data_IF_049628867387
#
_entry.id   IF_049628867387
#
_cell.length_a   1.000
_cell.length_b   1.000
_cell.length_c   1.000
_cell.angle_alpha   90.00
_cell.angle_beta   90.00
_cell.angle_gamma   90.00
#
_symmetry.space_group_name_H-M   'P 1'
#
loop_
_entity.id
_entity.type
_entity.pdbx_description
1 polymer ?
#
# COMPACT_ATOMS: atom_id res chain seq x y z
N UNK A 1 3.06 1.91 -2.25
CA UNK A 1 2.63 1.49 -3.95
C UNK A 1 3.35 0.53 -4.58
N UNK A 2 3.32 -0.94 -4.73
CA UNK A 2 4.22 -1.64 -5.09
C UNK A 2 4.58 -1.59 -6.86
N UNK A 3 5.67 -1.92 -7.49
CA UNK A 3 5.98 -1.57 -8.96
C UNK A 3 5.37 -2.89 -9.54
N UNK A 4 5.39 -3.94 -8.73
CA UNK A 4 5.25 -5.45 -9.74
C UNK A 4 7.14 -5.95 -10.34
N UNK A 5 7.66 -5.46 -10.02
CA UNK A 5 9.25 -5.44 -11.16
C UNK A 5 9.78 -6.73 -10.58
N UNK A 6 9.31 -7.26 -9.32
CA UNK A 6 10.24 -8.39 -8.52
C UNK A 6 10.62 -9.82 -9.62
N UNK A 7 11.15 -10.46 -9.27
CA UNK A 7 10.81 -11.72 -9.77
C UNK A 7 9.84 -12.27 -8.84
N UNK A 8 9.19 -13.38 -9.37
CA UNK A 8 7.96 -14.14 -8.61
C UNK A 8 8.20 -14.89 -7.15
N UNK A 9 10.02 -14.87 -6.93
CA UNK A 9 10.13 -15.08 -5.69
C UNK A 9 10.72 -14.14 -4.83
N UNK A 10 10.27 -12.84 -5.26
CA UNK A 10 10.97 -11.99 -4.53
C UNK A 10 12.19 -11.58 -4.52
N UNK A 11 13.04 -11.51 -5.94
CA UNK A 11 14.33 -11.17 -5.90
C UNK A 11 14.57 -9.91 -6.31
N UNK A 12 15.13 -9.19 -6.43
CA UNK A 12 15.69 -7.88 -7.18
C UNK A 12 15.82 -8.30 -8.62
N UNK A 13 15.20 -7.64 -9.30
CA UNK A 13 15.66 -7.75 -11.07
C UNK A 13 15.95 -6.96 -11.42
N UNK A 14 16.32 -6.58 -12.77
CA UNK A 14 16.57 -5.62 -13.82
C UNK A 14 16.16 -4.34 -13.84
N UNK A 15 14.57 -5.11 -13.65
CA UNK A 15 13.32 -3.76 -14.01
C UNK A 15 13.56 -2.91 -12.66
N UNK A 16 13.81 -3.94 -11.67
CA UNK A 16 13.54 -3.35 -10.16
C UNK A 16 14.69 -1.87 -9.75
N UNK A 17 15.83 -2.70 -10.30
CA UNK A 17 17.34 -1.44 -10.52
C UNK A 17 17.26 -0.07 -11.17
N UNK A 18 16.27 -0.74 -12.45
CA UNK A 18 16.21 0.48 -13.59
C UNK A 18 14.88 1.56 -13.01
N UNK A 19 14.12 1.07 -12.46
CA UNK A 19 13.23 1.25 -11.27
C UNK A 19 13.88 2.71 -10.37
N UNK A 20 14.28 2.07 -10.06
CA UNK A 20 14.69 3.17 -8.24
C UNK A 20 16.03 4.12 -9.05
N UNK A 21 17.03 3.46 -9.94
CA UNK A 21 17.87 4.35 -10.62
C UNK A 21 17.44 5.94 -11.51
N UNK A 22 15.92 5.34 -11.89
CA UNK A 22 15.18 6.39 -12.64
C UNK A 22 14.73 7.42 -11.51
N UNK A 23 14.34 7.28 -10.60
CA UNK A 23 13.96 7.60 -8.99
C UNK A 23 14.92 8.83 -8.36
N UNK A 24 16.09 7.85 -8.42
CA UNK A 24 17.44 8.53 -8.03
C UNK A 24 17.90 9.55 -8.80
N UNK A 25 17.25 9.42 -10.10
CA UNK A 25 18.33 10.71 -10.83
C UNK A 25 17.69 11.99 -10.65
N UNK A 26 16.53 11.90 -10.17
CA UNK A 26 15.59 13.19 -9.80
C UNK A 26 16.04 13.72 -7.85
N UNK A 27 17.09 13.24 -7.52
CA UNK A 27 17.86 13.31 -6.55
C UNK A 27 16.82 13.73 -5.20
N UNK A 28 15.53 13.02 -5.03
CA UNK A 28 14.63 13.50 -4.05
C UNK A 28 15.57 13.55 -2.52
N UNK A 29 15.58 13.97 -1.34
CA UNK A 29 15.77 13.84 -0.21
C UNK A 29 16.26 12.44 0.56
N UNK A 30 14.77 11.74 -0.09
CA UNK A 30 14.77 10.41 0.98
C UNK A 30 13.49 9.57 -0.45
N UNK A 31 13.93 8.41 -0.67
CA UNK A 31 12.86 7.53 -1.22
C UNK A 31 12.78 6.56 -0.43
N UNK A 32 11.68 5.69 -0.01
CA UNK A 32 11.00 4.85 0.64
C UNK A 32 10.65 3.66 -0.52
N UNK A 33 11.65 2.39 -0.56
CA UNK A 33 11.54 1.48 -1.34
C UNK A 33 9.99 0.73 -0.98
N UNK A 34 9.33 0.38 -2.07
CA UNK A 34 8.28 -0.08 -1.85
C UNK A 34 7.59 -1.44 -0.66
N UNK A 35 6.66 -1.59 -0.23
CA UNK A 35 6.28 -2.78 0.67
C UNK A 35 6.93 -4.33 0.18
N UNK A 36 8.33 -4.17 1.03
CA UNK A 36 9.10 -5.50 1.01
C UNK A 36 8.12 -6.41 1.65
N UNK A 37 8.26 -8.08 1.39
CA UNK A 37 7.87 -9.25 2.67
C UNK A 37 8.54 -9.14 3.33
N UNK A 38 8.51 -9.34 4.66
CA UNK A 38 9.14 -10.07 5.94
C UNK A 38 9.14 -11.45 6.09
N UNK A 39 8.23 -12.49 5.31
CA UNK A 39 8.13 -13.87 5.18
C UNK A 39 7.27 -13.87 3.80
N UNK A 40 7.26 -15.13 3.39
CA UNK A 40 7.09 -15.92 1.83
C UNK A 40 5.11 -16.37 1.98
N UNK A 41 4.30 -15.23 2.00
CA UNK A 41 3.04 -14.99 1.53
C UNK A 41 3.07 -14.67 0.24
N UNK A 42 2.19 -15.67 -0.28
CA UNK A 42 2.10 -15.72 -1.73
C UNK A 42 1.06 -14.35 -2.30
N UNK A 43 1.90 -13.38 -2.87
CA UNK A 43 1.61 -11.91 -3.22
C UNK A 43 1.60 -11.55 -4.62
N UNK A 44 1.83 -12.03 -5.32
CA UNK A 44 2.67 -11.58 -6.93
C UNK A 44 4.28 -11.35 -6.82
N UNK A 45 4.96 -11.24 -7.61
CA UNK A 45 6.28 -10.21 -7.64
C UNK A 45 6.34 -9.31 -7.12
N UNK A 46 6.41 -9.18 -5.24
CA UNK A 46 6.64 -8.40 -4.37
C UNK A 46 8.32 -9.01 -3.91
N UNK A 47 9.46 -7.84 -3.74
CA UNK A 47 10.58 -7.48 -3.34
C UNK A 47 10.46 -8.13 -1.76
N UNK A 48 11.25 -9.13 -1.45
CA UNK A 48 11.06 -10.24 -0.16
C UNK A 48 12.49 -9.93 0.43
N UNK A 49 12.48 -9.49 2.20
CA UNK A 49 13.70 -9.55 2.56
C UNK A 49 13.41 -10.40 3.91
N UNK A 50 13.04 -11.25 4.05
CA UNK A 50 12.57 -12.83 4.93
C UNK A 50 13.54 -13.25 5.56
N UNK A 51 14.23 -13.38 4.25
CA UNK A 51 15.31 -14.25 4.54
C UNK A 51 17.04 -13.29 3.73
N UNK A 52 18.19 -14.36 4.29
CA UNK A 52 19.52 -13.73 4.02
C UNK A 52 20.25 -13.74 2.31
N UNK A 53 19.26 -14.59 1.52
CA UNK A 53 19.57 -14.96 0.19
C UNK A 53 19.11 -13.23 -0.62
N UNK A 54 17.94 -12.22 0.46
CA UNK A 54 17.64 -11.33 -0.66
C UNK A 54 18.79 -10.32 -0.34
N UNK A 55 19.31 -10.48 0.76
CA UNK A 55 20.43 -9.11 0.83
C UNK A 55 21.47 -8.31 -0.66
N UNK A 56 22.12 -9.80 -1.13
CA UNK A 56 22.85 -9.05 -2.27
C UNK A 56 22.22 -8.47 -3.22
N UNK A 57 21.10 -8.94 -3.51
CA UNK A 57 20.54 -8.02 -4.52
C UNK A 57 20.01 -6.31 -4.06
N UNK A 58 19.50 -6.45 -2.69
CA UNK A 58 19.10 -5.61 -2.26
C UNK A 58 20.06 -4.39 -2.30
N UNK A 59 21.34 -5.21 -1.46
CA UNK A 59 22.84 -4.19 -1.26
C UNK A 59 23.16 -3.74 -3.22
N UNK A 60 22.74 -4.32 -3.80
CA UNK A 60 23.07 -3.74 -5.71
C UNK A 60 22.08 -2.80 -5.80
N UNK A 61 20.69 -2.66 -4.97
CA UNK A 61 19.98 -1.90 -5.11
C UNK A 61 20.73 -0.62 -4.48
N UNK A 62 21.12 -1.19 -3.27
CA UNK A 62 21.44 0.56 -2.64
C UNK A 62 22.24 1.25 -3.34
N UNK A 63 23.34 0.73 -3.87
CA UNK A 63 24.43 0.93 -4.39
C UNK A 63 23.96 1.63 -5.87
N UNK A 64 23.01 1.06 -6.20
CA UNK A 64 22.82 1.63 -7.75
C UNK A 64 21.75 3.20 -7.10
N UNK A 65 20.93 3.25 -6.45
CA UNK A 65 20.17 4.55 -6.01
C UNK A 65 21.62 5.59 -5.43
N UNK A 66 22.04 4.63 -4.90
CA UNK A 66 23.38 6.15 -3.86
C UNK A 66 24.31 6.71 -5.41
N UNK A 67 24.60 5.78 -6.20
CA UNK A 67 25.48 6.33 -7.49
C UNK A 67 24.54 7.30 -8.22
N UNK A 68 23.60 6.78 -8.34
CA UNK A 68 22.72 7.47 -9.44
C UNK A 68 22.09 9.06 -8.35
N UNK A 69 22.14 9.09 -7.55
CA UNK A 69 21.86 10.39 -6.81
C UNK A 69 22.92 11.11 -5.70
N UNK A 70 24.25 10.72 -6.22
CA UNK A 70 25.66 11.12 -6.07
C UNK A 70 25.53 11.20 -4.63
N UNK A 71 24.68 10.50 -3.85
CA UNK A 71 25.03 10.36 -2.60
C UNK A 71 23.95 11.23 -2.13
N UNK A 72 23.06 12.07 -2.61
CA UNK A 72 22.45 12.84 -2.11
C UNK A 72 20.84 11.84 -1.06
N UNK A 73 20.38 11.19 -2.14
CA UNK A 73 19.14 10.58 -2.02
C UNK A 73 19.42 9.54 -0.51
N UNK A 74 18.38 9.77 0.81
CA UNK A 74 18.57 8.71 1.90
C UNK A 74 17.52 7.48 1.35
N UNK A 75 18.23 6.36 1.53
CA UNK A 75 17.11 5.19 1.05
C UNK A 75 16.66 4.25 2.26
N UNK A 76 15.13 4.37 2.26
CA UNK A 76 14.60 3.60 3.24
C UNK A 76 13.86 2.49 2.76
N UNK A 77 13.59 1.39 3.69
CA UNK A 77 13.00 -0.08 2.80
C UNK A 77 11.64 -0.17 4.13
N UNK A 78 10.49 -0.32 3.39
CA UNK A 78 9.07 -0.19 3.71
C UNK A 78 9.47 -1.83 3.85
N UNK A 79 9.30 -2.20 5.26
CA UNK A 79 8.88 -3.67 5.65
C UNK A 79 7.33 -4.16 6.06
N UNK A 80 6.64 -4.99 5.47
CA UNK A 80 5.52 -5.45 5.27
C UNK A 80 5.18 -7.23 5.42
N UNK A 81 4.29 -7.00 6.74
CA UNK A 81 3.35 -8.35 6.89
C UNK A 81 2.22 -8.28 6.29
N UNK A 82 1.61 -9.36 5.71
CA UNK A 82 -0.11 -9.23 5.50
C UNK A 82 -0.13 -11.49 5.62
N UNK A 83 -1.90 -11.23 5.94
CA UNK A 83 -2.59 -12.38 6.05
C UNK A 83 -2.72 -12.80 4.42
N UNK A 84 -3.58 -14.31 4.41
CA UNK A 84 -3.40 -14.49 3.16
C UNK A 84 -5.13 -13.74 2.55
N UNK A 85 -4.48 -13.48 1.67
CA UNK A 85 -5.73 -12.28 1.16
C UNK A 85 -5.79 -12.82 -0.99
N UNK A 86 -7.34 -12.92 -0.77
CA UNK A 86 -7.52 -12.93 -2.65
C UNK A 86 -8.74 -11.90 -2.93
N UNK A 87 -8.29 -10.70 -3.69
CA UNK A 87 -8.85 -9.78 -3.74
C UNK A 87 -10.15 -9.84 -4.79
N UNK A 88 -11.52 -9.79 -4.64
CA UNK A 88 -12.48 -9.99 -5.41
C UNK A 88 -12.15 -11.17 -6.22
N UNK A 89 -12.43 -12.43 -5.81
CA UNK A 89 -12.23 -13.85 -6.46
C UNK A 89 -13.94 -13.77 -7.60
N UNK A 90 -13.57 -14.33 -8.62
CA UNK A 90 -15.03 -14.58 -9.37
C UNK A 90 -15.66 -15.57 -8.70
N UNK A 91 -17.15 -15.70 -8.61
CA UNK A 91 -18.08 -15.80 -8.23
C UNK A 91 -17.51 -17.73 -7.90
N UNK A 92 -17.23 -17.99 -9.16
CA UNK A 92 -17.51 -19.56 -9.28
C UNK A 92 -15.75 -19.85 -8.65
N UNK A 93 -14.93 -18.84 -8.38
CA UNK A 93 -13.10 -19.40 -8.45
C UNK A 93 -13.54 -19.71 -6.24
N UNK A 94 -14.44 -18.35 -6.14
CA UNK A 94 -14.67 -18.35 -4.88
C UNK A 94 -15.32 -19.32 -3.81
N UNK A 95 -16.35 -20.11 -4.34
CA UNK A 95 -17.23 -21.00 -4.12
C UNK A 95 -16.50 -22.50 -4.31
N UNK A 96 -15.63 -22.38 -5.03
CA UNK A 96 -15.08 -23.72 -5.18
C UNK A 96 -13.78 -23.80 -4.95
N UNK A 97 -12.96 -22.79 -4.28
CA UNK A 97 -11.37 -22.67 -3.35
C UNK A 97 -11.38 -21.87 -2.58
N UNK A 98 -12.40 -21.16 -2.38
CA UNK A 98 -12.29 -20.13 -0.67
C UNK A 98 -13.24 -20.66 0.16
N UNK A 99 -14.75 -20.80 -0.10
CA UNK A 99 -15.82 -21.12 0.60
C UNK A 99 -15.24 -22.20 1.09
N UNK A 100 -15.38 -22.01 3.08
CA UNK A 100 -15.26 -23.56 3.55
C UNK A 100 -16.70 -23.62 3.84
N UNK A 101 -17.20 -24.96 3.17
CA UNK A 101 -18.60 -25.50 3.73
C UNK A 101 -18.41 -26.04 4.77
N UNK A 102 -19.93 -25.92 5.02
CA UNK A 102 -20.45 -26.25 6.72
C UNK A 102 -21.67 -26.73 6.45
N UNK A 103 -22.41 -27.68 7.63
CA UNK A 103 -23.32 -28.41 7.53
C UNK A 103 -24.78 -27.21 7.27
N UNK A 104 -24.36 -26.33 7.55
CA UNK A 104 -25.30 -24.42 7.65
C UNK A 104 -25.54 -24.94 5.89
N UNK A 105 -24.35 -24.59 5.42
CA UNK A 105 -25.19 -24.64 3.35
C UNK A 105 -25.64 -25.66 3.14
N UNK A 106 -25.16 -27.00 3.20
CA UNK A 106 -26.45 -27.98 3.44
C UNK A 106 -27.28 -27.90 3.58
N UNK A 107 -27.64 -27.41 4.51
CA UNK A 107 -29.14 -27.41 5.29
C UNK A 107 -29.85 -26.01 4.72
N UNK A 108 -29.57 -24.86 3.91
CA UNK A 108 -29.93 -23.88 3.55
C UNK A 108 -30.22 -24.47 2.01
N UNK A 109 -29.31 -25.05 1.27
CA UNK A 109 -29.41 -25.46 0.15
C UNK A 109 -30.78 -26.58 -0.48
N UNK A 110 -30.59 -27.45 0.90
CA UNK A 110 -31.78 -28.57 0.78
C UNK A 110 -32.61 -28.17 0.97
N UNK A 111 -33.41 -26.98 1.47
CA UNK A 111 -34.84 -25.98 0.98
C UNK A 111 -34.85 -25.52 -0.28
N UNK A 112 -33.90 -25.49 -1.44
CA UNK A 112 -33.83 -25.16 -2.60
C UNK A 112 -34.00 -25.96 -3.29
N UNK A 113 -32.91 -26.69 -3.33
CA UNK A 113 -32.73 -27.85 -3.64
C UNK A 113 -32.62 -28.96 -3.38
N UNK A 114 -33.39 -30.61 -3.29
CA UNK A 114 -33.61 -31.16 -2.70
C UNK A 114 -32.44 -32.57 -3.02
N UNK A 115 -31.50 -32.13 -4.08
CA UNK A 115 -30.29 -33.20 -4.45
C UNK A 115 -29.15 -32.51 -3.50
N UNK A 116 -28.82 -31.35 -2.45
CA UNK A 116 -28.00 -31.13 -1.52
C UNK A 116 -27.87 -32.05 -0.94
N UNK A 117 -29.08 -33.14 -0.30
CA UNK A 117 -29.43 -34.01 0.84
C UNK A 117 -28.06 -34.93 0.70
N UNK A 118 -27.88 -35.36 -0.43
CA UNK A 118 -27.02 -36.49 -0.95
C UNK A 118 -25.74 -36.06 -1.58
N UNK A 119 -26.15 -34.84 -2.09
CA UNK A 119 -24.65 -34.55 -2.35
C UNK A 119 -23.39 -34.13 -1.85
N UNK A 120 -22.42 -34.89 -2.27
CA UNK A 120 -20.65 -34.38 -1.90
C UNK A 120 -20.78 -33.24 -1.98
N UNK A 121 -19.26 -32.72 -1.24
CA UNK A 121 -18.62 -31.29 -1.50
C UNK A 121 -18.59 -30.51 -2.90
N UNK A 122 -18.40 -31.81 -3.98
CA UNK A 122 -17.94 -30.45 -5.24
C UNK A 122 -19.13 -30.41 -5.31
N UNK A 123 -20.26 -31.54 -5.94
CA UNK A 123 -21.62 -31.50 -5.97
C UNK A 123 -22.45 -30.05 -4.94
N UNK A 124 -22.08 -30.09 -3.95
CA UNK A 124 -22.77 -28.90 -3.57
C UNK A 124 -22.02 -27.50 -3.97
N UNK A 125 -20.55 -27.46 -4.10
CA UNK A 125 -19.92 -26.25 -4.70
C UNK A 125 -20.80 -25.72 -5.90
N UNK A 126 -21.03 -27.23 -7.12
CA UNK A 126 -21.42 -26.96 -8.04
C UNK A 126 -23.11 -26.18 -8.05
N UNK A 127 -23.80 -27.12 -7.04
CA UNK A 127 -25.18 -26.05 -6.92
C UNK A 127 -25.00 -24.90 -6.58
N UNK A 128 -24.52 -24.41 -6.02
CA UNK A 128 -23.79 -23.05 -5.53
C UNK A 128 -23.80 -21.93 -6.01
N UNK A 129 -22.46 -22.18 -7.13
CA UNK A 129 -22.48 -21.81 -8.59
C UNK A 129 -23.29 -21.65 -9.83
N UNK A 130 -24.53 -22.61 -9.22
CA UNK A 130 -25.84 -22.05 -10.43
C UNK A 130 -26.76 -21.50 -9.94
N UNK A 131 -26.64 -20.88 -8.48
CA UNK A 131 -27.80 -19.90 -7.85
C UNK A 131 -27.56 -18.41 -8.71
N UNK A 132 -28.84 -18.27 -8.58
CA UNK A 132 -28.62 -16.37 -8.74
C UNK A 132 -28.09 -15.85 -7.68
N UNK A 133 -27.60 -14.82 -8.19
CA UNK A 133 -26.92 -14.13 -6.89
C UNK A 133 -27.71 -13.58 -5.62
N UNK A 134 -28.61 -13.00 -6.17
CA UNK A 134 -29.38 -12.93 -4.60
C UNK A 134 -29.41 -14.00 -3.93
N UNK A 135 -30.10 -15.03 -4.75
CA UNK A 135 -30.39 -16.73 -3.38
C UNK A 135 -28.95 -16.78 -2.31
N UNK A 136 -27.86 -16.58 -3.84
CA UNK A 136 -26.56 -17.03 -3.17
C UNK A 136 -26.40 -16.48 -2.15
N UNK A 137 -26.91 -15.11 -1.87
CA UNK A 137 -26.06 -14.33 -0.88
C UNK A 137 -27.36 -14.53 0.37
N UNK A 138 -28.29 -14.66 0.11
CA UNK A 138 -29.36 -15.49 1.13
C UNK A 138 -28.83 -16.63 1.67
N UNK A 139 -27.69 -17.53 1.31
CA UNK A 139 -27.46 -18.95 1.90
C UNK A 139 -26.36 -18.41 2.46
N UNK A 140 -25.30 -17.72 1.90
CA UNK A 140 -24.05 -17.13 2.85
C UNK A 140 -24.14 -16.22 4.81
N UNK A 141 -23.33 -16.54 5.09
CA UNK A 141 -23.34 -15.48 6.31
C UNK A 141 -22.78 -14.84 5.64
N UNK A 142 -22.56 -13.22 7.07
CA UNK A 142 -22.47 -11.92 6.68
C UNK A 142 -21.10 -11.86 6.34
N UNK A 143 -19.97 -12.52 6.57
CA UNK A 143 -18.81 -12.97 6.31
C UNK A 143 -18.11 -13.29 4.69
N UNK A 144 -18.94 -14.46 4.70
CA UNK A 144 -18.70 -15.18 3.54
C UNK A 144 -19.98 -14.38 2.34
N UNK A 145 -20.60 -13.66 2.84
CA UNK A 145 -21.28 -12.73 1.48
C UNK A 145 -19.59 -11.27 1.24
N UNK A 146 -19.03 -10.81 2.28
CA UNK A 146 -18.17 -9.59 2.33
C UNK A 146 -17.22 -10.39 1.83
N UNK A 147 -16.64 -11.88 2.06
CA UNK A 147 -15.29 -12.37 0.90
C UNK A 147 -15.79 -12.85 -0.47
N UNK A 148 -16.64 -12.93 -0.25
CA UNK A 148 -17.51 -12.81 -1.85
C UNK A 148 -17.07 -11.51 -2.82
N UNK A 149 -17.77 -11.02 -1.99
CA UNK A 149 -18.31 -9.50 -2.74
C UNK A 149 -16.68 -8.30 -3.09
N UNK A 150 -15.90 -8.45 -1.97
CA UNK A 150 -14.85 -7.47 -1.27
C UNK A 150 -13.61 -8.35 -1.98
N UNK A 151 -13.54 -9.17 -1.56
CA UNK A 151 -12.37 -10.58 -1.55
C UNK A 151 -11.80 -11.15 -0.09
N UNK A 152 -11.74 -12.02 -0.62
CA UNK A 152 -11.75 -13.42 0.97
C UNK A 152 -10.15 -12.45 1.39
N UNK A 153 -10.37 -12.71 2.52
CA UNK A 153 -9.56 -12.61 3.15
C UNK A 153 -9.08 -13.19 4.76
N UNK A 154 -7.73 -13.63 5.53
CA UNK A 154 -7.75 -13.81 6.61
C UNK A 154 -7.52 -12.37 7.41
N UNK A 155 -8.59 -12.66 8.38
CA UNK A 155 -8.50 -11.57 9.75
C UNK A 155 -7.26 -11.86 11.12
N UNK A 156 -7.22 -10.66 11.51
CA UNK A 156 -6.13 -10.63 12.93
C UNK A 156 -6.94 -11.12 14.00
N UNK A 157 -8.51 -11.65 13.99
CA UNK A 157 -9.46 -12.51 14.88
C UNK A 157 -9.75 -13.68 14.13
N UNK A 158 -9.22 -14.32 13.31
CA UNK A 158 -9.18 -15.69 13.08
C UNK A 158 -8.15 -16.76 14.11
N UNK A 159 -8.48 -16.11 15.28
CA UNK A 159 -7.47 -17.04 16.39
C UNK A 159 -8.00 -18.65 16.37
N UNK A 160 -8.78 -19.11 15.97
CA UNK A 160 -8.92 -20.61 15.78
C UNK A 160 -7.88 -21.17 14.67
N UNK A 161 -7.03 -20.41 13.98
CA UNK A 161 -6.26 -20.43 13.07
C UNK A 161 -4.87 -20.39 13.91
N UNK A 162 -3.47 -21.31 13.92
CA UNK A 162 -2.71 -21.62 14.93
C UNK A 162 -1.78 -20.63 14.51
N UNK A 163 -1.73 -20.39 12.95
CA UNK A 163 -1.02 -19.25 12.85
C UNK A 163 -1.28 -17.96 12.46
N UNK A 164 -2.62 -17.77 12.98
CA UNK A 164 -3.35 -16.34 12.90
C UNK A 164 -3.13 -16.17 14.58
N UNK A 165 -3.05 -16.90 15.47
CA UNK A 165 -3.21 -16.80 17.09
C UNK A 165 -1.83 -16.70 17.39
N UNK A 166 -0.47 -17.46 16.72
CA UNK A 166 0.96 -17.33 17.17
C UNK A 166 1.51 -15.76 16.44
N UNK A 167 0.83 -14.79 15.65
CA UNK A 167 0.97 -13.68 15.38
C UNK A 167 1.82 -12.71 15.95
N UNK A 168 1.20 -12.26 17.31
CA UNK A 168 1.98 -11.91 18.47
C UNK A 168 3.03 -12.41 18.79
N UNK A 169 3.50 -13.90 18.91
CA UNK A 169 4.50 -14.33 19.28
C UNK A 169 5.98 -14.01 18.18
N UNK A 170 5.85 -14.23 16.77
CA UNK A 170 6.33 -14.33 15.77
C UNK A 170 6.55 -12.96 15.44
N UNK A 171 5.79 -11.96 14.55
CA UNK A 171 6.14 -10.98 14.22
C UNK A 171 7.23 -9.89 14.47
N UNK A 172 7.15 -9.86 15.80
CA UNK A 172 8.44 -9.20 16.42
C UNK A 172 9.82 -9.44 15.97
N UNK A 173 10.31 -10.79 16.03
CA UNK A 173 11.70 -11.19 15.53
C UNK A 173 11.62 -11.16 14.05
N UNK A 174 10.86 -11.20 13.19
CA UNK A 174 10.95 -11.45 11.86
C UNK A 174 10.64 -10.07 11.26
N UNK A 175 10.22 -9.24 11.72
CA UNK A 175 10.26 -7.56 11.37
C UNK A 175 12.03 -7.14 12.20
N UNK A 176 12.36 -7.34 13.34
CA UNK A 176 13.98 -7.34 13.89
C UNK A 176 14.66 -7.85 12.87
N UNK A 177 14.33 -9.10 12.32
CA UNK A 177 15.61 -9.59 11.52
C UNK A 177 15.53 -9.16 10.42
N UNK A 178 14.35 -8.27 9.74
CA UNK A 178 14.17 -7.85 8.33
C UNK A 178 14.74 -6.70 8.56
N UNK A 179 14.49 -6.01 10.09
CA UNK A 179 15.14 -4.68 9.64
C UNK A 179 17.17 -4.82 9.87
N UNK A 180 17.15 -5.93 10.30
CA UNK A 180 18.84 -6.18 10.26
C UNK A 180 19.60 -6.54 8.91
N UNK A 181 18.69 -7.36 8.23
CA UNK A 181 19.18 -7.49 7.08
C UNK A 181 18.79 -6.10 6.02
N UNK A 182 17.96 -5.45 6.17
CA UNK A 182 18.17 -3.64 5.90
C UNK A 182 19.08 -3.28 6.30
N UNK A 183 19.84 -2.92 7.15
CA UNK A 183 20.87 -2.51 7.92
C UNK A 183 22.29 -3.09 7.14
N UNK A 184 22.03 -4.17 6.97
CA UNK A 184 23.65 -5.28 6.39
C UNK A 184 23.25 -5.11 4.68
N UNK A 185 22.64 -4.73 3.96
CA UNK A 185 21.97 -4.14 2.90
C UNK A 185 22.77 -2.90 2.52
N UNK A 186 22.76 -2.14 3.60
CA UNK A 186 22.76 -0.94 3.52
C UNK A 186 22.14 0.46 3.12
N UNK A 187 20.91 0.21 3.45
CA UNK A 187 19.59 1.22 3.60
C UNK A 187 19.65 2.29 5.26
N UNK A 188 19.45 3.29 5.05
CA UNK A 188 19.58 4.37 5.76
C UNK A 188 18.68 3.94 7.03
N UNK A 189 17.50 3.63 6.54
CA UNK A 189 16.65 3.02 7.23
C UNK A 189 15.65 2.05 7.10
N UNK A 190 14.70 1.56 8.01
CA UNK A 190 13.05 1.16 7.57
C UNK A 190 11.93 1.75 8.02
N UNK A 191 11.04 1.68 6.91
CA UNK A 191 9.36 1.88 7.49
C UNK A 191 8.42 1.09 7.51
N UNK A 192 8.21 0.67 8.95
CA UNK A 192 7.83 -0.01 9.39
C UNK A 192 6.05 -0.28 9.09
N UNK A 193 5.78 -0.97 8.20
CA UNK A 193 4.06 -0.78 7.57
C UNK A 193 2.80 -1.36 8.35
N UNK A 194 2.24 -0.24 8.97
CA UNK A 194 1.25 0.24 9.51
C UNK A 194 -0.17 0.68 9.06
N UNK A 195 -0.46 0.05 7.82
CA UNK A 195 -1.51 0.99 7.00
C UNK A 195 -1.80 0.16 6.08
N UNK A 196 -3.08 0.33 5.36
CA UNK A 196 -3.98 -0.47 4.45
C UNK A 196 -3.77 -2.07 4.99
N UNK A 197 -3.74 -2.92 4.20
CA UNK A 197 -3.96 -4.02 4.24
C UNK A 197 -2.94 -4.84 4.84
N UNK A 198 -2.21 -3.72 5.71
CA UNK A 198 -0.62 -4.83 6.49
C UNK A 198 -1.64 -6.03 7.60
N UNK A 199 -0.75 -6.53 8.03
CA UNK A 199 -1.39 -7.40 9.31
C UNK A 199 -1.12 -6.74 10.80
N UNK A 200 -0.23 -5.45 10.47
CA UNK A 200 -0.05 -4.73 12.15
C UNK A 200 -0.76 -3.47 11.25
N UNK A 201 -1.42 -2.72 10.46
CA UNK A 201 -2.74 -2.22 10.51
C UNK A 201 -3.73 -2.75 10.80
N UNK A 202 -4.59 -4.01 10.76
CA UNK A 202 -5.25 -5.28 11.22
C UNK A 202 -5.17 -5.16 12.73
N UNK A 203 -4.11 -4.98 13.34
CA UNK A 203 -3.90 -5.19 14.59
C UNK A 203 -4.32 -3.58 15.24
N UNK A 204 -4.14 -2.59 15.03
CA UNK A 204 -4.23 -1.04 15.29
C UNK A 204 -6.04 -0.29 15.01
N UNK A 205 -6.87 -1.32 13.91
CA UNK A 205 -8.16 -1.18 13.66
C UNK A 205 -9.07 -1.40 14.84
N UNK A 206 -10.74 -0.28 15.10
CA UNK A 206 -11.45 -0.90 15.86
C UNK A 206 -11.82 -2.37 15.69
N UNK A 207 -11.80 -2.46 14.81
CA UNK A 207 -12.36 -3.84 13.98
C UNK A 207 -11.20 -5.01 14.21
N UNK A 208 -10.43 -4.99 15.39
CA UNK A 208 -9.63 -6.18 16.20
C UNK A 208 -10.22 -6.63 17.54
N UNK A 209 -10.89 -7.12 17.67
CA UNK A 209 -11.69 -7.98 18.82
C UNK A 209 -11.11 -8.79 19.57
N UNK A 210 -9.64 -8.90 18.93
CA UNK A 210 -9.06 -10.16 19.79
C UNK A 210 -9.43 -10.31 21.75
N UNK A 211 -9.57 -10.80 22.15
CA UNK A 211 -9.94 -11.10 23.50
C UNK A 211 -8.10 -11.82 24.00
N UNK A 212 -6.90 -11.78 23.54
CA UNK A 212 -5.60 -12.22 24.20
C UNK A 212 -4.88 -11.36 23.98
N UNK A 213 -5.68 -9.48 24.58
CA UNK A 213 -4.91 -8.60 25.13
C UNK A 213 -4.38 -7.74 23.72
N UNK A 214 -4.22 -8.39 22.93
CA UNK A 214 -3.95 -7.28 21.46
C UNK A 214 -5.07 -7.08 20.71
N UNK A 215 -5.87 -6.59 21.46
CA UNK A 215 -7.45 -6.34 20.61
C UNK A 215 -8.30 -5.43 21.78
N UNK A 216 -9.30 -5.35 21.19
CA UNK A 216 -10.70 -4.50 21.34
C UNK A 216 -10.21 -3.24 22.21
N UNK A 217 -9.45 -2.75 23.22
CA UNK A 217 -8.52 -1.49 23.76
C UNK A 217 -8.02 -0.59 22.41
N UNK A 218 -7.82 0.56 23.03
CA UNK A 218 -6.89 1.04 22.11
C UNK A 218 -5.47 0.85 22.64
N UNK A 219 -5.24 0.56 23.90
CA UNK A 219 -3.92 0.15 24.43
C UNK A 219 -3.56 -1.52 23.90
N UNK A 220 -4.56 -2.48 23.49
CA UNK A 220 -4.01 -3.92 23.28
C UNK A 220 -4.38 -3.88 21.89
N UNK A 221 -4.74 -2.75 20.88
CA UNK A 221 -4.53 -2.84 19.78
C UNK A 221 -2.80 -2.44 19.23
N UNK A 222 -2.52 -1.55 19.75
CA UNK A 222 -1.31 -0.92 19.98
C UNK A 222 -0.48 -1.29 20.77
N UNK A 223 -0.44 -2.67 21.09
CA UNK A 223 0.70 -3.40 21.40
C UNK A 223 1.63 -4.33 20.46
N UNK A 224 1.03 -5.02 19.70
CA UNK A 224 1.68 -5.50 18.80
C UNK A 224 2.97 -4.43 17.97
N UNK A 225 2.04 -3.73 17.26
CA UNK A 225 3.43 -2.72 16.64
C UNK A 225 4.36 -1.74 17.60
N UNK A 226 4.06 -1.43 18.75
CA UNK A 226 5.00 -1.30 20.21
C UNK A 226 6.33 -2.52 19.90
N UNK A 227 5.87 -3.61 20.47
CA UNK A 227 6.64 -5.42 20.56
C UNK A 227 7.33 -5.02 19.12
N UNK A 228 6.50 -4.82 17.84
CA UNK A 228 7.22 -4.92 17.14
C UNK A 228 8.70 -3.96 16.99
N UNK A 229 7.84 -2.51 17.07
CA UNK A 229 9.12 -1.41 17.20
C UNK A 229 10.22 -1.64 18.03
N UNK A 230 10.18 -2.10 19.29
CA UNK A 230 10.89 -2.45 20.51
C UNK A 230 11.74 -3.45 19.86
N UNK A 231 11.54 -5.09 19.55
CA UNK A 231 12.57 -6.02 18.48
C UNK A 231 13.08 -5.39 17.89
N UNK A 232 13.01 -4.42 17.03
CA UNK A 232 13.93 -3.77 15.96
C UNK A 232 14.79 -2.62 15.94
N UNK A 233 14.03 -1.77 16.81
CA UNK A 233 14.86 -0.48 17.69
C UNK A 233 16.15 -1.54 18.28
N UNK A 234 15.96 -2.65 19.39
CA UNK A 234 16.96 -3.64 19.94
C UNK A 234 17.94 -4.48 19.21
N UNK A 235 17.37 -4.46 17.73
CA UNK A 235 18.10 -5.23 17.17
C UNK A 235 19.03 -3.85 15.92
N UNK A 236 18.65 -3.42 15.75
CA UNK A 236 19.35 -2.46 14.82
C UNK A 236 20.21 -1.39 15.33
N UNK A 237 19.68 -1.02 16.82
CA UNK A 237 20.19 0.43 17.38
C UNK A 237 19.76 1.29 17.36
N UNK A 238 20.56 2.05 18.10
CA UNK A 238 19.86 3.94 17.82
C UNK A 238 19.96 4.89 16.41
N UNK A 239 21.29 4.69 16.10
CA UNK A 239 21.55 5.25 14.62
C UNK A 239 21.15 4.73 13.33
N UNK A 240 20.02 3.86 13.36
CA UNK A 240 19.92 3.22 12.39
C UNK A 240 18.12 3.89 11.99
N UNK A 241 17.66 4.61 10.94
CA UNK A 241 16.26 4.90 11.02
C UNK A 241 15.40 4.17 10.74
N UNK A 242 14.56 4.32 11.93
CA UNK A 242 13.15 3.20 12.05
C UNK A 242 11.83 4.00 12.63
N UNK A 243 11.58 4.46 10.87
CA UNK A 243 9.51 5.31 11.14
C UNK A 243 8.70 4.00 11.23
N UNK A 244 7.68 4.63 10.98
CA UNK A 244 6.57 4.00 10.38
C UNK A 244 5.03 4.62 9.47
N UNK A 245 4.44 4.10 9.01
CA UNK A 245 3.62 4.17 7.88
C UNK A 245 2.27 3.95 8.47
N UNK A 246 0.95 4.90 9.19
CA UNK A 246 -0.15 4.35 9.83
C UNK A 246 -1.10 5.18 9.33
N UNK A 247 -2.58 4.35 9.78
CA UNK A 247 -3.34 5.31 8.78
C UNK A 247 -3.80 6.39 10.11
N UNK A 248 -4.24 7.92 9.23
CA UNK A 248 -4.77 8.58 9.88
C UNK A 248 -6.14 8.61 10.29
N UNK A 249 -6.63 7.78 9.05
CA UNK A 249 -8.29 7.02 9.42
C UNK A 249 -8.26 5.81 8.41
N UNK A 250 -9.39 5.26 8.57
CA UNK A 250 -9.44 3.54 7.86
C UNK A 250 -10.66 3.81 6.90
N UNK A 251 -11.50 4.82 6.71
CA UNK A 251 -12.51 5.06 6.19
C UNK A 251 -13.25 3.71 5.65
N UNK A 252 -13.25 3.15 7.03
CA UNK A 252 -14.37 1.92 6.77
C UNK A 252 -15.27 1.63 8.28
N UNK A 253 -16.47 1.23 7.54
CA UNK A 253 -17.44 1.22 8.37
C UNK A 253 -17.18 0.22 9.98
N UNK A 254 -17.26 0.97 11.07
CA UNK A 254 -16.66 0.47 11.68
C UNK A 254 -15.27 0.60 12.36
N UNK A 255 -14.20 1.14 11.67
CA UNK A 255 -12.58 1.55 11.64
C UNK A 255 -12.31 2.18 12.37
N UNK A 256 -11.36 2.81 12.81
CA UNK A 256 -10.35 3.55 13.57
C UNK A 256 -10.66 5.11 13.12
N UNK A 257 -11.09 6.33 13.53
CA UNK A 257 -10.95 7.69 13.07
C UNK A 257 -9.76 8.09 13.57
N UNK A 258 -9.70 9.31 14.04
CA UNK A 258 -8.60 10.70 13.70
C UNK A 258 -8.27 10.59 15.04
N UNK A 259 -9.09 9.88 15.92
CA UNK A 259 -8.67 10.51 17.36
C UNK A 259 -7.82 9.17 18.10
N UNK A 260 -8.43 7.97 17.53
CA UNK A 260 -6.93 6.91 17.66
C UNK A 260 -6.07 6.57 16.79
N UNK A 261 -6.06 7.73 15.93
CA UNK A 261 -4.53 7.90 15.07
C UNK A 261 -3.58 8.76 16.01
N UNK A 262 -4.45 10.02 16.27
CA UNK A 262 -3.88 10.87 17.19
C UNK A 262 -2.89 10.31 18.29
N UNK A 263 -3.97 9.17 19.69
CA UNK A 263 -3.41 8.32 20.29
C UNK A 263 -2.33 7.66 19.87
N UNK A 264 -2.34 7.05 18.84
CA UNK A 264 -1.31 6.27 18.42
C UNK A 264 -0.09 6.64 18.10
N UNK A 265 -0.22 7.79 17.63
CA UNK A 265 0.93 8.99 17.19
C UNK A 265 1.44 9.52 18.77
N UNK A 266 1.24 9.80 19.22
CA UNK A 266 1.98 9.86 20.86
C UNK A 266 2.41 8.95 21.69
N UNK A 267 2.04 7.33 21.28
CA UNK A 267 2.30 6.94 21.63
C UNK A 267 4.00 5.86 20.88
N UNK A 268 3.55 5.83 19.76
CA UNK A 268 4.37 5.92 18.95
C UNK A 268 5.65 6.82 19.01
N UNK A 269 5.44 7.95 19.37
CA UNK A 269 6.49 9.12 19.68
C UNK A 269 7.27 9.22 21.04
N UNK A 270 6.22 8.80 22.04
CA UNK A 270 6.70 7.89 23.32
C UNK A 270 7.69 6.66 22.85
N UNK A 271 7.02 5.92 22.00
CA UNK A 271 8.06 4.65 22.06
C UNK A 271 9.49 5.21 21.23
N UNK A 272 9.73 6.01 20.78
CA UNK A 272 10.72 6.72 19.83
C UNK A 272 10.99 6.46 18.42
N UNK A 273 10.05 6.10 17.81
CA UNK A 273 9.87 6.92 16.08
C UNK A 273 10.63 7.18 15.66
N UNK A 274 11.60 7.38 14.72
CA UNK A 274 12.28 8.67 14.39
C UNK A 274 11.59 9.39 13.10
N UNK A 275 10.35 9.09 12.57
CA UNK A 275 9.70 9.47 11.99
C UNK A 275 7.84 8.87 11.91
N UNK A 276 6.58 9.48 11.37
CA UNK A 276 5.57 9.12 11.27
C UNK A 276 4.89 9.36 9.91
N UNK A 277 4.59 8.35 9.02
CA UNK A 277 4.12 8.60 7.91
C UNK A 277 2.91 8.35 7.80
N UNK A 278 1.92 9.57 7.77
CA UNK A 278 0.28 9.38 7.93
C UNK A 278 -0.34 8.72 6.41
N UNK A 279 -1.35 7.85 6.46
CA UNK A 279 -1.67 7.69 5.54
C UNK A 279 -3.14 7.33 5.64
N UNK A 280 -4.27 7.51 4.23
CA UNK A 280 -5.38 7.23 4.88
C UNK A 280 -6.14 6.09 4.18
N UNK A 281 -7.33 5.17 4.72
CA UNK A 281 -7.96 4.20 4.02
C UNK A 281 -7.48 3.11 3.90
N UNK A 282 -8.20 2.02 4.16
CA UNK A 282 -7.97 0.75 4.15
C UNK A 282 -8.05 0.15 2.52
N UNK A 283 -7.46 -1.04 2.57
CA UNK A 283 -7.13 -1.34 0.87
C UNK A 283 -8.47 -2.42 0.47
N UNK A 284 -9.06 -3.06 1.32
CA UNK A 284 -9.80 -4.06 0.86
C UNK A 284 -11.48 -3.81 1.03
N UNK A 285 -11.54 -2.71 1.84
CA UNK A 285 -13.00 -2.98 2.39
C UNK A 285 -13.85 -1.77 1.29
N UNK A 286 -14.70 -2.41 0.27
CA UNK A 286 -15.45 -1.96 -0.13
C UNK A 286 -14.94 -1.18 -1.85
N UNK A 287 -14.08 -0.91 -1.76
CA UNK A 287 -13.37 0.26 -2.61
C UNK A 287 -13.68 -0.18 -3.34
N UNK A 288 -14.08 0.28 -5.11
CA UNK A 288 -14.72 -0.08 -6.34
C UNK A 288 -13.04 0.24 -6.70
N UNK A 289 -12.74 -0.97 -7.68
CA UNK A 289 -11.24 -0.86 -8.52
C UNK A 289 -11.10 -0.53 -9.44
N UNK A 290 -10.81 0.65 -10.39
CA UNK A 290 -10.96 0.97 -11.46
C UNK A 290 -10.32 0.10 -12.43
N UNK A 291 -10.98 -0.29 -13.70
CA UNK A 291 -10.08 -0.91 -14.90
C UNK A 291 -8.75 -0.15 -15.08
N UNK A 292 -7.96 -0.96 -15.83
CA UNK A 292 -6.74 -0.20 -16.28
C UNK A 292 -7.30 0.87 -17.27
N UNK A 293 -6.52 2.18 -16.86
CA UNK A 293 -6.78 3.22 -17.95
C UNK A 293 -7.91 3.78 -17.16
N UNK A 294 -9.01 3.39 -16.68
CA UNK A 294 -9.94 4.05 -16.19
C UNK A 294 -10.00 4.89 -15.39
N UNK A 295 -10.24 6.32 -15.27
CA UNK A 295 -10.04 7.45 -13.48
C UNK A 295 -10.98 6.83 -12.53
N UNK A 296 -10.54 6.55 -11.28
CA UNK A 296 -11.51 6.60 -10.10
C UNK A 296 -12.03 7.66 -9.47
N UNK A 297 -11.02 9.33 -10.60
CA UNK A 297 -11.60 10.59 -10.32
C UNK A 297 -12.33 11.23 -11.34
N UNK A 298 -13.17 11.45 -11.33
CA UNK A 298 -13.73 11.99 -12.97
C UNK A 298 -12.92 13.44 -12.73
N UNK A 299 -12.45 14.32 -14.30
CA UNK A 299 -11.73 14.85 -14.54
C UNK A 299 -12.65 16.15 -14.71
N UNK A 300 -12.26 17.71 -13.49
CA UNK A 300 -13.54 18.49 -14.14
C UNK A 300 -12.06 19.52 -14.25
N UNK A 301 -12.91 20.67 -14.76
CA UNK A 301 -12.41 21.92 -15.36
C UNK A 301 -11.19 21.73 -16.49
N UNK A 302 -10.44 22.75 -16.77
CA UNK A 302 -9.79 23.40 -18.11
C UNK A 302 -8.34 22.06 -18.28
N UNK A 303 -7.80 22.28 -17.07
CA UNK A 303 -6.47 21.73 -16.88
C UNK A 303 -5.97 20.72 -17.03
N UNK A 304 -7.59 19.70 -16.57
CA UNK A 304 -7.75 18.29 -16.24
C UNK A 304 -6.64 18.03 -14.76
N UNK A 305 -6.66 18.98 -14.02
CA UNK A 305 -5.86 19.12 -12.55
C UNK A 305 -7.50 18.77 -11.56
N UNK A 306 -8.41 19.71 -11.85
CA UNK A 306 -9.65 19.18 -11.51
C UNK A 306 -10.28 18.11 -11.26
N UNK A 307 -9.99 16.80 -10.44
CA UNK A 307 -10.31 16.06 -10.44
C UNK A 307 -11.29 15.95 -9.11
N UNK A 308 -12.59 15.48 -8.65
CA UNK A 308 -13.77 15.21 -7.72
C UNK A 308 -12.96 14.06 -7.14
N UNK A 309 -12.92 13.42 -5.86
CA UNK A 309 -13.11 12.07 -5.36
C UNK A 309 -14.61 11.30 -5.62
N UNK A 310 -14.28 10.09 -5.70
CA UNK A 310 -15.47 9.38 -6.03
C UNK A 310 -15.98 9.35 -4.53
N UNK A 311 -17.64 9.48 -4.71
CA UNK A 311 -18.13 9.70 -3.41
C UNK A 311 -17.85 8.42 -2.35
N UNK A 312 -16.92 7.57 -2.00
CA UNK A 312 -16.96 6.36 -1.85
C UNK A 312 -15.65 6.56 -0.72
N UNK A 313 -14.68 7.62 -1.24
CA UNK A 313 -13.44 7.69 0.10
C UNK A 313 -13.71 8.72 1.07
N UNK A 314 -14.77 9.42 1.17
CA UNK A 314 -15.24 10.17 1.95
C UNK A 314 -16.36 9.07 2.86
N UNK A 315 -16.84 9.39 4.21
CA UNK A 315 -17.90 9.59 4.92
C UNK A 315 -19.30 10.22 4.02
N UNK A 316 -20.23 9.55 3.72
CA UNK A 316 -21.46 10.17 3.30
C UNK A 316 -21.70 11.65 3.70
N UNK A 317 -21.58 12.70 2.91
CA UNK A 317 -21.70 14.20 3.44
C UNK A 317 -20.55 14.70 3.79
N UNK A 318 -19.32 14.20 3.96
CA UNK A 318 -18.10 15.19 3.73
C UNK A 318 -17.28 15.13 2.43
N UNK A 319 -17.99 16.16 1.67
CA UNK A 319 -16.97 16.21 0.39
C UNK A 319 -15.33 17.28 0.82
N UNK A 320 -15.00 16.56 0.43
CA UNK A 320 -13.47 17.38 0.46
C UNK A 320 -14.02 18.64 -0.63
N UNK A 321 -13.59 19.39 -0.93
CA UNK A 321 -13.68 20.51 -1.68
C UNK A 321 -12.23 20.64 -2.22
N UNK A 322 -11.45 20.19 -1.62
CA UNK A 322 -9.61 20.21 -2.83
C UNK A 322 -9.59 19.18 -2.95
N UNK A 323 -10.68 18.23 -3.43
CA UNK A 323 -10.62 17.03 -4.42
C UNK A 323 -9.18 16.40 -4.21
N UNK A 324 -8.22 15.36 -4.56
CA UNK A 324 -7.44 14.57 -4.37
C UNK A 324 -6.25 15.32 -3.59
N UNK A 325 -5.96 17.10 -4.03
CA UNK A 325 -4.77 17.89 -3.77
C UNK A 325 -4.49 17.74 -2.39
N UNK A 326 -4.05 17.20 -1.28
CA UNK A 326 -3.51 17.42 -0.19
C UNK A 326 -4.46 16.81 0.92
N UNK A 327 -5.03 15.92 0.05
CA UNK A 327 -6.68 15.34 1.05
C UNK A 327 -6.09 14.65 2.49
N UNK A 328 -5.22 14.14 2.94
CA UNK A 328 -4.32 13.57 4.02
C UNK A 328 -3.64 14.59 5.01
N UNK A 329 -3.67 15.62 4.30
CA UNK A 329 -3.01 16.81 5.26
C UNK A 329 -3.60 17.11 6.41
N UNK A 330 -5.68 17.24 6.58
CA UNK A 330 -6.18 17.83 7.94
C UNK A 330 -5.65 16.70 8.71
N UNK A 331 -5.63 15.26 8.56
CA UNK A 331 -4.66 13.79 9.56
C UNK A 331 -3.58 14.13 10.11
N UNK A 332 -2.68 14.49 9.27
CA UNK A 332 -1.37 14.62 9.59
C UNK A 332 -1.17 16.24 10.56
N UNK A 333 -1.70 17.03 9.88
CA UNK A 333 -1.79 18.03 11.15
C UNK A 333 -2.50 17.82 12.46
N UNK A 334 -3.53 16.71 12.74
CA UNK A 334 -3.94 16.68 13.91
C UNK A 334 -3.41 15.72 14.93
N UNK A 335 -2.84 15.13 13.85
CA UNK A 335 -1.66 13.99 15.04
C UNK A 335 -0.39 14.65 15.25
N UNK A 336 0.49 15.85 14.34
CA UNK A 336 1.11 16.18 14.74
C UNK A 336 0.41 17.17 15.77
N UNK A 337 0.13 18.34 16.09
CA UNK A 337 -0.51 18.38 16.89
C UNK A 337 -0.57 18.54 18.30
N UNK A 338 -0.80 16.25 18.17
CA UNK A 338 -1.23 15.63 19.29
C UNK A 338 -0.44 15.25 19.78
N UNK A 339 0.90 14.75 18.74
CA UNK A 339 2.59 14.84 19.26
C UNK A 339 3.12 15.63 20.00
N UNK A 340 3.21 16.75 19.82
CA UNK A 340 3.43 18.07 19.91
C UNK A 340 2.69 18.32 21.49
N UNK A 341 1.46 18.48 21.52
CA UNK A 341 1.29 18.34 22.64
C UNK A 341 1.38 17.78 23.60
N UNK A 342 1.96 16.02 23.67
CA UNK A 342 2.46 15.96 24.19
C UNK A 342 3.77 15.96 24.68
N UNK A 343 4.11 17.05 23.92
CA UNK A 343 5.84 17.29 24.52
C UNK A 343 6.90 16.62 23.28
N UNK A 344 6.33 15.62 22.22
CA UNK A 344 7.04 15.25 21.58
C UNK A 344 7.64 15.91 19.97
N UNK A 345 9.02 15.67 19.63
CA UNK A 345 9.48 16.39 18.34
C UNK A 345 9.41 15.49 17.09
N UNK A 346 8.73 14.53 17.47
CA UNK A 346 9.08 13.66 16.35
C UNK A 346 8.64 13.66 14.91
N UNK A 347 8.91 13.79 13.87
CA UNK A 347 9.05 14.72 12.37
C UNK A 347 7.50 13.46 11.88
N UNK A 348 6.45 14.43 11.91
CA UNK A 348 5.49 13.64 11.14
C UNK A 348 5.70 14.08 9.07
N UNK A 349 5.29 13.26 8.78
CA UNK A 349 5.19 13.21 7.20
C UNK A 349 3.89 13.02 6.29
N UNK A 350 3.59 14.46 5.78
CA UNK A 350 2.47 14.18 5.02
C UNK A 350 2.32 14.00 3.58
N UNK A 351 1.59 13.40 3.22
CA UNK A 351 1.17 13.05 1.98
C UNK A 351 0.00 12.58 1.63
N UNK A 352 -0.12 12.67 0.07
CA UNK A 352 -1.51 12.53 -0.31
C UNK A 352 -1.72 13.96 -1.17
N UNK A 353 -1.46 13.29 -2.61
CA UNK A 353 -2.09 14.46 -3.21
C UNK A 353 -1.17 15.77 -3.66
N UNK A 354 -0.44 15.63 -2.73
CA UNK A 354 1.31 16.50 -3.09
C UNK A 354 1.58 16.81 -4.69
N UNK A 355 1.31 17.43 -5.27
CA UNK A 355 1.54 18.03 -6.77
C UNK A 355 1.96 19.05 -7.05
N UNK A 356 2.55 20.09 -6.53
CA UNK A 356 3.08 21.44 -6.95
C UNK A 356 4.28 21.89 -5.68
N UNK A 357 4.78 22.56 -5.99
CA UNK A 357 5.58 23.06 -4.95
C UNK A 357 4.73 24.25 -4.42
N UNK A 358 3.76 24.84 -4.32
CA UNK A 358 3.05 25.70 -3.63
C UNK A 358 2.32 25.34 -2.53
N UNK A 359 1.54 23.89 -3.25
CA UNK A 359 0.79 22.96 -2.02
C UNK A 359 1.61 22.45 -0.88
N UNK A 360 2.90 22.06 -1.45
CA UNK A 360 4.11 21.55 -0.58
C UNK A 360 4.48 22.29 0.74
N UNK A 361 4.98 23.33 -0.09
CA UNK A 361 5.51 25.03 1.39
C UNK A 361 4.55 24.89 1.61
N UNK A 362 3.17 25.52 1.41
CA UNK A 362 2.05 25.55 2.16
C UNK A 362 1.79 24.50 3.56
N UNK A 363 1.94 23.25 2.47
CA UNK A 363 1.87 21.89 4.18
C UNK A 363 2.75 22.53 5.23
N UNK A 364 3.94 22.39 4.45
CA UNK A 364 5.16 22.94 5.65
C UNK A 364 4.94 24.53 6.33
N UNK A 365 4.36 25.42 6.04
CA UNK A 365 4.45 26.73 6.59
C UNK A 365 3.42 26.85 7.32
N UNK A 366 1.83 25.70 7.30
CA UNK A 366 1.30 26.21 7.88
C UNK A 366 0.80 24.99 9.26
N UNK A 367 2.05 24.11 9.34
CA UNK A 367 2.55 23.20 10.07
C UNK A 367 1.27 21.98 10.16
N UNK A 368 0.97 21.67 8.92
CA UNK A 368 0.16 20.35 8.67
C UNK A 368 1.56 19.43 8.55
N UNK A 369 2.89 19.48 8.32
CA UNK A 369 3.35 17.98 8.38
C UNK A 369 5.16 18.54 8.81
N UNK A 370 5.57 18.05 8.46
CA UNK A 370 7.29 18.32 9.31
C UNK A 370 7.85 17.93 7.81
N UNK A 371 7.40 17.01 6.96
CA UNK A 371 7.77 16.55 5.93
C UNK A 371 6.80 16.17 5.17
N UNK A 372 7.06 16.35 3.50
CA UNK A 372 6.01 16.41 2.74
C UNK A 372 6.55 15.12 1.55
N UNK A 373 6.38 14.38 1.19
CA UNK A 373 5.89 12.85 0.82
C UNK A 373 4.71 12.58 -1.05
N UNK A 374 5.63 11.98 -1.57
CA UNK A 374 4.70 12.34 -2.94
C UNK A 374 4.65 11.03 -3.82
N UNK A 375 3.99 10.11 -4.14
CA UNK A 375 4.04 8.56 -4.63
C UNK A 375 4.13 9.15 -6.04
N UNK A 376 2.41 9.68 -6.53
CA UNK A 376 1.85 9.51 -8.19
C UNK A 376 2.67 10.80 -8.42
N UNK A 377 2.88 12.07 -7.78
CA UNK A 377 3.49 13.13 -8.80
C UNK A 377 4.94 12.53 -9.20
N UNK A 378 5.43 11.88 -8.07
CA UNK A 378 7.09 11.24 -8.25
C UNK A 378 6.95 10.29 -9.47
N UNK A 379 6.17 9.43 -9.30
CA UNK A 379 5.42 8.64 -10.71
C UNK A 379 5.27 9.03 -11.85
N UNK A 380 4.61 10.29 -11.80
CA UNK A 380 4.57 11.35 -13.12
C UNK A 380 5.83 12.18 -13.94
N UNK A 381 6.46 12.03 -12.73
CA UNK A 381 8.00 12.91 -13.02
C UNK A 381 8.99 13.09 -12.13
N UNK A 382 9.51 11.45 -12.50
CA UNK A 382 10.71 11.48 -11.45
C UNK A 382 11.46 12.37 -11.29
N UNK A 383 11.66 13.52 -11.77
CA UNK A 383 12.97 14.42 -11.71
C UNK A 383 12.11 15.60 -10.99
N UNK A 384 11.19 15.44 -10.44
CA UNK A 384 10.36 16.60 -10.21
C UNK A 384 10.51 17.65 -8.84
N UNK A 385 11.49 16.92 -8.34
CA UNK A 385 12.63 17.46 -7.36
C UNK A 385 13.97 17.83 -7.28
N UNK A 386 14.04 17.76 -8.16
CA UNK A 386 15.52 18.67 -9.42
C UNK A 386 15.10 19.56 -9.56
N UNK A 387 13.86 19.34 -10.68
CA UNK A 387 13.26 20.53 -11.28
C UNK A 387 13.03 21.88 -10.82
N UNK A 388 12.37 21.44 -9.24
CA UNK A 388 12.03 22.64 -8.46
C UNK A 388 13.29 23.18 -7.78
N UNK A 389 14.41 22.21 -7.01
CA UNK A 389 15.75 22.80 -6.52
C UNK A 389 16.61 23.93 -7.47
N UNK A 390 16.43 23.67 -8.79
CA UNK A 390 16.93 24.54 -10.07
C UNK A 390 15.88 25.47 -10.91
N UNK A 391 14.84 25.68 -10.07
CA UNK A 391 14.00 26.75 -10.68
C UNK A 391 13.24 26.15 -12.31
N UNK A 392 12.94 25.02 -12.59
CA UNK A 392 12.19 24.61 -13.69
C UNK A 392 10.94 24.49 -13.28
N UNK A 393 9.90 25.03 -12.28
CA UNK A 393 9.29 24.39 -12.09
C UNK A 393 8.15 24.20 -12.71
N UNK A 394 7.67 25.10 -13.70
CA UNK A 394 7.30 25.29 -15.21
C UNK A 394 7.35 23.87 -15.71
N UNK A 395 8.34 22.81 -15.88
CA UNK A 395 8.74 22.18 -16.33
C UNK A 395 8.36 20.56 -16.10
N UNK A 396 7.92 20.71 -14.73
CA UNK A 396 7.27 19.41 -14.06
C UNK A 396 5.79 19.03 -14.38
N UNK A 397 5.95 17.77 -15.13
CA UNK A 397 5.04 16.97 -15.41
C UNK A 397 4.02 16.45 -14.73
N UNK A 398 2.78 17.07 -14.38
CA UNK A 398 1.76 17.06 -12.70
C UNK A 398 1.40 15.92 -13.32
N UNK A 399 0.85 15.03 -12.01
CA UNK A 399 -0.25 14.34 -11.91
C UNK A 399 -1.46 14.83 -12.17
N UNK A 400 -1.97 13.85 -13.10
CA UNK A 400 -3.78 14.04 -13.53
C UNK A 400 -4.55 13.60 -12.17
N UNK A 401 -4.17 12.58 -11.93
CA UNK A 401 -4.74 11.77 -10.37
C UNK A 401 -5.80 10.72 -11.41
N UNK A 402 -5.45 10.59 -12.48
CA UNK A 402 -6.51 9.58 -13.09
C UNK A 402 -6.66 8.14 -12.40
N UNK A 403 -5.67 7.56 -11.48
CA UNK A 403 -5.34 6.59 -10.98
C UNK A 403 -5.00 5.18 -12.31
N UNK A 404 -4.57 5.72 -12.85
CA UNK A 404 -4.60 4.94 -14.32
C UNK A 404 -2.96 3.94 -13.18
N UNK A 405 -1.86 4.00 -12.98
CA UNK A 405 -1.03 3.15 -11.93
C UNK A 405 -1.62 2.50 -11.00
N UNK A 406 -2.94 3.27 -10.57
CA UNK A 406 -3.44 2.73 -9.38
C UNK A 406 -4.24 1.59 -9.75
N UNK A 407 -4.67 1.45 -10.98
CA UNK A 407 -5.62 -0.09 -11.74
C UNK A 407 -4.26 -1.04 -12.35
N UNK A 408 -3.52 -0.29 -12.16
CA UNK A 408 -1.91 -1.35 -12.59
C UNK A 408 -1.82 -1.88 -11.31
N UNK A 409 -2.23 -1.21 -10.30
CA UNK A 409 -1.29 -1.99 -9.09
C UNK A 409 -2.17 -2.80 -8.76
N UNK A 410 -3.76 -2.31 -8.73
CA UNK A 410 -4.74 -3.39 -8.32
C UNK A 410 -4.59 -4.59 -8.88
N UNK A 411 -4.00 -4.85 -10.54
CA UNK A 411 -3.84 -6.28 -11.30
C UNK A 411 -2.13 -6.79 -11.19
N UNK A 412 -1.52 -6.39 -10.48
CA UNK A 412 -0.22 -6.92 -10.07
C UNK A 412 0.56 -6.61 -11.65
N UNK A 413 0.32 -6.19 -12.03
CA UNK A 413 0.80 -5.33 -13.22
C UNK A 413 1.89 -4.30 -13.16
N UNK A 414 3.02 -4.30 -14.20
CA UNK A 414 4.19 -3.33 -13.45
C UNK A 414 3.49 -1.98 -13.74
N UNK A 415 3.82 -1.24 -12.53
CA UNK A 415 3.03 0.25 -12.62
C UNK A 415 4.12 1.01 -13.41
N UNK A 416 3.16 1.84 -14.42
CA UNK A 416 3.61 2.93 -15.09
C UNK A 416 3.28 4.35 -14.95
N UNK A 417 2.99 5.22 -15.38
CA UNK A 417 2.65 6.50 -15.34
C UNK A 417 2.16 6.38 -17.18
N UNK A 418 0.56 7.07 -17.21
CA UNK A 418 -0.11 7.12 -18.92
C UNK A 418 0.62 8.58 -19.41
N UNK A 419 0.72 9.83 -18.84
CA UNK A 419 1.53 10.64 -19.42
C UNK A 419 2.71 10.39 -19.61
N UNK A 420 3.66 9.38 -20.02
CA UNK A 420 5.04 8.83 -20.11
C UNK A 420 5.03 7.44 -21.12
N UNK A 421 3.83 6.40 -20.58
CA UNK A 421 4.10 4.90 -20.77
C UNK A 421 3.70 4.81 -22.23
N UNK A 422 3.23 5.52 -22.81
CA UNK A 422 2.98 5.37 -24.56
C UNK A 422 3.32 6.80 -25.03
N UNK A 423 3.75 6.16 -26.37
CA UNK A 423 3.97 7.11 -27.35
C UNK A 423 2.74 7.68 -28.06
N UNK A 424 2.14 8.61 -27.42
CA UNK A 424 1.23 9.32 -28.49
C UNK A 424 1.68 10.01 -29.75
N UNK A 425 3.11 10.65 -30.23
CA UNK A 425 3.31 11.12 -31.16
C UNK A 425 3.49 9.84 -32.35
N UNK A 426 3.50 8.41 -32.52
CA UNK A 426 3.19 7.78 -33.31
C UNK A 426 1.92 7.32 -33.70
N UNK A 427 1.10 7.21 -34.95
CA UNK A 427 0.12 6.81 -35.44
C UNK A 427 0.45 5.43 -35.50
N UNK A 428 1.40 4.49 -35.64
CA UNK A 428 1.74 3.09 -36.49
C UNK A 428 1.40 2.09 -34.91
N UNK A 429 0.96 1.06 -35.50
CA UNK A 429 0.50 -0.20 -34.86
C UNK A 429 1.87 -0.86 -35.14
N UNK A 430 2.18 -0.66 -36.42
CA UNK A 430 3.53 -1.16 -36.62
C UNK A 430 4.57 -1.51 -35.45
N UNK A 431 5.18 -0.35 -34.79
CA UNK A 431 6.02 0.07 -34.35
C UNK A 431 5.67 -0.38 -32.60
N UNK A 432 4.65 -0.85 -32.53
CA UNK A 432 4.31 -1.66 -31.18
C UNK A 432 4.80 -3.13 -31.03
N UNK A 433 5.28 -3.66 -31.74
CA UNK A 433 4.77 -5.21 -31.96
C UNK A 433 7.22 -5.53 -31.80
N UNK A 434 7.88 -4.78 -31.80
CA UNK A 434 8.98 -4.99 -31.07
C UNK A 434 9.43 -5.17 -30.03
N UNK A 435 9.21 -6.45 -29.27
CA UNK A 435 8.85 -7.15 -28.42
C UNK A 435 10.79 -7.06 -27.91
N UNK A 436 11.83 -6.51 -28.21
CA UNK A 436 13.03 -6.20 -28.17
C UNK A 436 13.41 -5.24 -27.48
N UNK A 437 12.60 -3.86 -27.36
CA UNK A 437 13.22 -3.18 -26.47
C UNK A 437 13.17 -3.18 -25.16
N UNK A 438 14.39 -3.84 -24.18
CA UNK A 438 14.29 -4.21 -22.96
C UNK A 438 13.44 -3.33 -21.88
N UNK A 439 12.84 -2.03 -22.32
CA UNK A 439 12.23 -1.19 -21.71
C UNK A 439 10.65 -0.74 -21.88
N UNK A 440 10.17 -1.76 -22.80
CA UNK A 440 8.91 -2.31 -22.52
C UNK A 440 8.60 -3.42 -21.64
N UNK A 441 7.26 -3.60 -21.67
CA UNK A 441 6.30 -4.41 -21.07
C UNK A 441 6.56 -5.75 -21.74
N UNK A 442 6.45 -6.69 -21.17
CA UNK A 442 6.49 -8.11 -22.17
C UNK A 442 4.97 -7.87 -23.41
N UNK A 443 4.37 -6.97 -22.96
CA UNK A 443 3.32 -7.07 -24.26
C UNK A 443 3.23 -6.10 -25.45
N UNK A 444 5.07 -5.75 -25.28
CA UNK A 444 5.27 -4.04 -25.73
C UNK A 444 4.87 -3.17 -25.99
N UNK A 445 3.58 -2.89 -25.20
CA UNK A 445 2.18 -1.73 -25.52
C UNK A 445 2.99 -0.83 -24.27
N UNK A 446 3.57 -0.90 -23.27
CA UNK A 446 4.17 0.30 -22.58
C UNK A 446 6.17 0.33 -22.26
N UNK A 447 6.36 2.01 -22.37
CA UNK A 447 7.95 1.40 -21.51
C UNK A 447 7.49 1.69 -20.48
N UNK A 448 8.44 1.36 -19.71
CA UNK A 448 8.44 0.81 -18.35
C UNK A 448 9.15 1.67 -17.05
N UNK A 449 10.13 2.60 -18.12
CA UNK A 449 10.90 3.74 -17.22
C UNK A 449 10.07 5.01 -17.73
N UNK A 450 10.19 6.06 -16.97
CA UNK A 450 9.98 7.69 -17.42
C UNK A 450 11.22 7.78 -18.27
N UNK A 451 10.45 9.10 -19.24
CA UNK A 451 11.93 9.65 -20.25
C UNK A 451 12.76 10.35 -19.06
N UNK A 452 14.23 10.32 -19.41
CA UNK A 452 15.22 11.00 -18.71
C UNK A 452 15.03 12.62 -18.99
N UNK A 453 15.00 13.32 -17.92
CA UNK A 453 14.89 14.79 -18.29
C UNK A 453 16.77 15.32 -18.35
N UNK A 454 17.05 16.41 -18.65
CA UNK A 454 18.15 16.93 -19.12
C UNK A 454 17.89 18.70 -18.59
N UNK A 455 18.54 19.07 -17.76
CA UNK A 455 18.73 20.67 -17.70
C UNK A 455 19.27 21.55 -18.95
N UNK A 456 20.17 21.09 -19.68
CA UNK A 456 20.59 21.90 -20.69
C UNK A 456 19.14 21.88 -21.61
#
# INVERSE_FOLDING_TARGET
>A
MVPWRASDDGFVTPDVLSWYRRFADGEPGALVLEATGIRDVPSGPLLRIGHARFVPGLRELVAAVRERSHGRTKLFVQLIDFLAIKRRPEKEKFLRRFLVLRDEHRERLRALDARAEHANDDELRELLVRLPHPTLLALLSAREREDLEHGFRERVTDVHLAHVAELPRVLPALFADAALRAREAGFDGVELHFAHASTLASFLSRTNTRADGYGNSREGRARLPLEVFRAVRERVGREFVVGCRYLGDEAIAGGSPIEDACAFGVEFARAGFDFLSISKGGKFDDAAQPKVGEAAYPYTGPSGHECMPTVRIDPPGVADARGPFGRNLPLARAIRASVRAAGFATPIVGSGGIATFELAERALADGDCDLVAAARQSLADPDWWKKLELGRGEEVRRCKYTNYCEALDQRHQQVTCQLWDRDLSTPDAEKRTSGEDPRRSSDGRRRLDAPPWSPD
#
